data_IF_893817821597
#
_entry.id   IF_893817821597
#
_cell.length_a   1.000
_cell.length_b   1.000
_cell.length_c   1.000
_cell.angle_alpha   90.00
_cell.angle_beta   90.00
_cell.angle_gamma   90.00
#
_symmetry.space_group_name_H-M   'P 1'
#
loop_
_entity.id
_entity.type
_entity.pdbx_description
1 polymer ?
#
# COMPACT_ATOMS: atom_id res chain seq x y z
N UNK A 1 18.32 3.10 5.40
CA UNK A 1 17.96 4.12 5.36
C UNK A 1 16.02 3.92 5.12
N UNK A 2 15.00 4.88 6.64
CA UNK A 2 13.51 4.19 5.93
C UNK A 2 13.54 5.38 5.25
N UNK A 3 13.78 6.43 5.15
CA UNK A 3 13.41 7.32 4.18
C UNK A 3 13.52 7.07 2.65
N UNK A 4 14.51 6.36 2.65
CA UNK A 4 14.96 5.74 1.34
C UNK A 4 14.46 4.50 0.54
N UNK A 5 14.13 3.85 1.52
CA UNK A 5 13.43 2.52 1.31
C UNK A 5 12.02 2.70 0.83
N UNK A 6 11.03 4.04 2.13
CA UNK A 6 10.03 4.25 1.58
C UNK A 6 9.85 5.16 0.17
N UNK A 7 10.53 6.29 0.03
CA UNK A 7 11.08 6.76 -1.73
C UNK A 7 10.57 5.30 -2.81
N UNK A 8 11.59 4.16 -2.33
CA UNK A 8 12.06 2.73 -3.32
C UNK A 8 10.31 2.32 -3.32
N UNK A 9 9.90 2.18 -2.17
CA UNK A 9 8.87 1.65 -2.25
C UNK A 9 7.21 2.04 -3.15
N UNK A 10 7.46 3.31 -3.14
CA UNK A 10 6.11 4.16 -3.45
C UNK A 10 6.58 4.38 -5.00
N UNK A 11 7.55 4.14 -5.40
CA UNK A 11 8.50 4.63 -6.38
C UNK A 11 7.85 2.47 -7.56
N UNK A 12 8.02 1.76 -6.50
CA UNK A 12 7.14 0.33 -6.93
C UNK A 12 6.07 -0.22 -7.03
N UNK A 13 5.29 0.66 -6.05
CA UNK A 13 4.05 0.77 -6.38
C UNK A 13 3.19 1.50 -7.33
N UNK A 14 3.83 2.64 -7.19
CA UNK A 14 3.48 3.54 -8.47
C UNK A 14 3.68 2.52 -9.93
N UNK A 15 4.50 2.09 -10.12
CA UNK A 15 4.76 0.94 -11.31
C UNK A 15 3.99 -0.30 -11.15
N UNK A 16 3.67 -0.68 -10.19
CA UNK A 16 3.08 -2.08 -10.34
C UNK A 16 1.39 -1.79 -9.69
N UNK A 17 1.24 -1.18 -9.41
CA UNK A 17 -0.54 -0.86 -8.11
C UNK A 17 -1.50 -0.29 -9.08
N UNK A 18 -2.51 -0.56 -9.14
CA UNK A 18 -3.50 0.15 -9.64
C UNK A 18 -3.82 1.92 -9.03
N UNK A 19 -4.44 2.78 -9.07
CA UNK A 19 -3.83 3.66 -8.41
C UNK A 19 -4.81 3.43 -7.01
N UNK A 20 -6.30 2.76 -6.86
CA UNK A 20 -6.39 2.04 -5.46
C UNK A 20 -5.65 1.68 -4.83
N UNK A 21 -5.13 0.69 -5.22
CA UNK A 21 -4.20 -0.41 -4.55
C UNK A 21 -3.41 0.51 -4.05
N UNK A 22 -2.69 1.48 -4.55
CA UNK A 22 -1.39 2.22 -4.38
C UNK A 22 -1.58 3.12 -3.31
N UNK A 23 -3.10 3.74 -2.89
CA UNK A 23 -3.88 4.67 -2.00
C UNK A 23 -3.86 4.14 -0.45
N UNK A 24 -4.56 2.60 -0.82
CA UNK A 24 -4.71 2.16 0.16
C UNK A 24 -3.29 1.55 0.83
N UNK A 25 -2.50 0.61 0.48
CA UNK A 25 -1.44 0.42 0.86
C UNK A 25 -0.32 1.48 1.32
N UNK A 26 -0.01 2.84 0.85
CA UNK A 26 0.30 3.85 1.16
C UNK A 26 -0.78 4.67 2.58
N UNK A 27 -1.68 4.99 2.57
CA UNK A 27 -2.26 5.00 3.84
C UNK A 27 -2.50 3.88 4.98
N UNK A 28 -2.54 2.79 4.52
CA UNK A 28 -2.42 1.86 5.56
C UNK A 28 -1.13 1.71 6.31
N UNK A 29 -0.16 2.06 5.68
CA UNK A 29 1.50 1.75 6.39
C UNK A 29 2.04 3.39 6.88
N UNK A 30 1.12 4.28 5.99
CA UNK A 30 1.35 5.62 6.60
C UNK A 30 3.16 6.06 6.09
N UNK A 31 3.51 5.59 4.65
CA UNK A 31 4.93 5.58 3.73
C UNK A 31 5.37 6.76 3.51
N UNK A 32 4.29 7.74 3.63
CA UNK A 32 4.45 9.49 3.44
C UNK A 32 3.26 10.48 4.09
N UNK A 33 2.78 9.71 4.99
CA UNK A 33 1.81 10.58 5.55
C UNK A 33 1.56 9.68 6.98
N UNK A 34 0.46 10.11 7.82
CA UNK A 34 -0.05 8.99 9.08
C UNK A 34 -0.28 7.93 8.44
N UNK A 35 -0.25 6.85 9.54
CA UNK A 35 -1.26 5.64 9.34
C UNK A 35 -2.42 6.11 9.56
N UNK A 36 -3.39 5.28 8.25
CA UNK A 36 -4.90 5.19 8.61
C UNK A 36 -5.50 3.73 9.18
N UNK A 37 -6.52 3.99 9.55
CA UNK A 37 -7.42 2.48 9.90
C UNK A 37 -8.04 2.33 8.68
N UNK A 38 -8.63 1.03 8.42
CA UNK A 38 -9.04 0.40 7.37
C UNK A 38 -10.46 1.11 6.94
N UNK A 39 -11.22 1.59 8.29
CA UNK A 39 -12.33 2.56 8.36
C UNK A 39 -12.19 4.05 7.24
N UNK A 40 -10.76 4.29 7.90
CA UNK A 40 -10.60 5.77 6.88
C UNK A 40 -10.47 6.27 6.14
N UNK A 41 -9.44 4.25 5.72
CA UNK A 41 -8.67 4.64 4.17
C UNK A 41 -10.24 4.41 3.27
N UNK A 42 -11.39 3.54 4.11
CA UNK A 42 -12.74 3.21 3.37
C UNK A 42 -13.05 4.64 2.87
N UNK A 43 -13.16 5.13 3.62
CA UNK A 43 -13.78 6.74 3.32
C UNK A 43 -13.46 7.22 2.56
N UNK A 44 -12.01 7.71 2.24
CA UNK A 44 -11.05 8.22 1.97
C UNK A 44 -11.49 7.89 -0.07
N UNK A 45 -11.65 6.58 -0.22
CA UNK A 45 -11.85 5.79 -1.55
C UNK A 45 -13.52 5.81 -1.68
N UNK A 46 -13.88 6.35 -0.78
CA UNK A 46 -15.42 6.26 -1.09
C UNK A 46 -16.29 5.22 -0.87
N UNK A 47 -16.03 3.72 -0.35
CA UNK A 47 -16.63 3.14 -0.12
C UNK A 47 -17.60 3.14 1.00
N UNK A 48 -18.48 2.70 0.64
CA UNK A 48 -20.16 3.24 1.69
C UNK A 48 -20.51 1.76 2.05
N UNK A 49 -19.80 0.71 2.17
CA UNK A 49 -21.22 -0.40 2.38
C UNK A 49 -20.90 -0.91 3.32
N UNK A 50 -21.64 -2.05 4.33
CA UNK A 50 -20.53 -2.23 5.46
C UNK A 50 -20.14 -3.57 5.65
N UNK A 51 -19.19 -4.18 4.55
CA UNK A 51 -18.41 -4.79 4.45
C UNK A 51 -16.83 -4.20 3.81
N UNK A 52 -16.71 -2.58 3.91
CA UNK A 52 -15.88 -1.70 3.55
C UNK A 52 -14.79 -2.18 4.06
N UNK A 53 -14.61 -2.41 5.08
CA UNK A 53 -13.10 -2.44 5.83
C UNK A 53 -12.24 -3.73 5.44
N UNK A 54 -13.28 -4.83 5.11
CA UNK A 54 -13.14 -6.14 4.95
C UNK A 54 -12.46 -5.86 3.09
N UNK A 55 -13.15 -5.03 2.35
CA UNK A 55 -12.61 -4.98 1.44
C UNK A 55 -11.83 -3.60 1.14
N UNK A 56 -10.90 -3.02 1.55
CA UNK A 56 -10.33 -2.46 2.07
C UNK A 56 -9.01 -3.43 2.86
N UNK A 57 -9.04 -4.63 3.45
CA UNK A 57 -8.31 -5.36 3.79
C UNK A 57 -7.68 -6.80 2.97
N UNK A 58 -8.58 -6.57 1.77
CA UNK A 58 -8.28 -7.75 0.39
C UNK A 58 -7.69 -6.84 -0.48
N UNK A 59 -8.13 -5.77 -0.66
CA UNK A 59 -7.00 -4.81 -1.28
C UNK A 59 -5.51 -4.80 -0.92
N UNK A 60 -5.57 -4.70 0.23
CA UNK A 60 -4.52 -4.47 0.72
C UNK A 60 -3.27 -5.74 0.38
N UNK A 61 -3.95 -7.03 0.82
CA UNK A 61 -3.50 -8.43 0.22
C UNK A 61 -3.21 -8.54 -1.09
N UNK A 62 -3.98 -7.93 -1.84
CA UNK A 62 -3.91 -8.30 -3.35
C UNK A 62 -2.96 -7.25 -3.89
N UNK A 63 -2.58 -6.18 -3.37
CA UNK A 63 -1.46 -5.40 -3.17
C UNK A 63 -0.28 -5.78 -3.23
N UNK A 64 -0.35 -6.03 -1.95
CA UNK A 64 1.05 -6.64 -1.15
C UNK A 64 1.47 -8.13 -1.68
N UNK A 65 0.94 -8.94 -2.01
CA UNK A 65 0.99 -10.32 -3.22
C UNK A 65 1.32 -9.93 -4.58
N UNK A 66 1.06 -8.78 -4.98
CA UNK A 66 1.10 -8.52 -6.19
C UNK A 66 2.82 -7.92 -6.30
N UNK A 67 2.99 -7.07 -5.27
CA UNK A 67 4.32 -6.76 -5.43
C UNK A 67 5.30 -7.35 -4.68
N UNK A 68 4.63 -8.46 -3.89
CA UNK A 68 5.84 -9.42 -3.46
C UNK A 68 6.31 -10.24 -5.03
N UNK A 69 5.77 -10.63 -5.81
CA UNK A 69 5.79 -11.18 -6.93
C UNK A 69 6.84 -10.57 -7.79
N UNK A 70 6.41 -9.19 -8.20
CA UNK A 70 6.90 -8.42 -9.03
C UNK A 70 8.40 -7.68 -8.97
N UNK A 71 8.47 -7.68 -7.41
CA UNK A 71 10.22 -6.97 -6.44
C UNK A 71 10.95 -8.04 -6.62
N UNK A 72 12.46 -7.45 -7.02
CA UNK A 72 13.32 -8.67 -6.47
C UNK A 72 13.76 -8.03 -5.03
N UNK A 73 13.79 -9.16 -4.34
CA UNK A 73 14.07 -8.77 -2.69
C UNK A 73 15.09 -8.65 -2.34
N UNK A 74 16.25 -8.32 -3.71
CA UNK A 74 17.20 -8.12 -3.25
C UNK A 74 17.88 -6.72 -3.35
N UNK A 75 16.95 -5.91 -4.27
CA UNK A 75 16.97 -4.62 -4.47
C UNK A 75 16.51 -4.04 -3.00
N UNK A 76 15.62 -4.98 -2.73
CA UNK A 76 15.03 -3.83 -0.94
C UNK A 76 15.76 -3.92 0.08
N UNK A 77 16.45 -5.25 -0.07
CA UNK A 77 17.71 -5.47 0.89
C UNK A 77 19.25 -4.42 0.87
N UNK A 78 19.46 -3.91 -0.28
CA UNK A 78 20.17 -2.50 -0.53
C UNK A 78 19.95 -1.63 0.21
N UNK A 79 18.74 -1.63 0.22
CA UNK A 79 17.86 -0.09 1.56
C UNK A 79 18.03 -0.04 2.71
N UNK A 80 18.11 -1.96 3.05
CA UNK A 80 18.20 -2.00 4.34
C UNK A 80 19.44 -1.68 5.53
#
# INVERSE_FOLDING_TARGET
>A
NIALLNTYLLSLMQEHLTSKQYDVVRLFYGLDCNKHSAKEIADYIGLKVPTATVIVSQIKKEAIDHLIANVDSNQVIDYL
#
